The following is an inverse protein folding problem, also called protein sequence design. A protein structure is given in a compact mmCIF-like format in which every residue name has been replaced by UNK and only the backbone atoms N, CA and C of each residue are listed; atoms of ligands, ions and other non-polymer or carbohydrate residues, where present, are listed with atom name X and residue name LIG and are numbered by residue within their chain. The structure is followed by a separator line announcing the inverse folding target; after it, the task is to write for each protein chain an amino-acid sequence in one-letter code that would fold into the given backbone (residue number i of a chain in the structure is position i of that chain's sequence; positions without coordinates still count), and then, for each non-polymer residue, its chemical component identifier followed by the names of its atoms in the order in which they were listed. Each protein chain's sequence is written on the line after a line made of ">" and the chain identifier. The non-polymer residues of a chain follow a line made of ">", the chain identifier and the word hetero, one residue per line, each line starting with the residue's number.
data_IF_786438569720
#
_entry.id   IF_786438569720
#
_cell.length_a   1.000
_cell.length_b   1.000
_cell.length_c   1.000
_cell.angle_alpha   90.00
_cell.angle_beta   90.00
_cell.angle_gamma   90.00
#
_symmetry.space_group_name_H-M   'P 1'
#
loop_
_entity.id
_entity.type
_entity.pdbx_description
1 polymer ?
#
# COMPACT_ATOMS: atom_id res chain seq x y z
N UNK A 1 -10.95 -23.26 0.66
CA UNK A 1 -11.19 -21.72 1.00
C UNK A 1 -11.13 -20.73 0.15
N UNK A 2 -11.23 -19.80 -0.85
CA UNK A 2 -10.40 -18.53 -1.35
C UNK A 2 -11.16 -17.70 -0.55
N UNK A 3 -9.93 -16.68 0.05
CA UNK A 3 -10.17 -15.72 1.18
C UNK A 3 -10.69 -14.66 0.55
N UNK A 4 -12.11 -13.83 0.28
CA UNK A 4 -12.95 -13.11 -0.36
C UNK A 4 -12.03 -11.76 -0.33
N UNK A 5 -11.10 -11.99 -1.18
CA UNK A 5 -10.40 -10.59 -0.56
C UNK A 5 -11.69 -9.43 -0.59
N UNK A 6 -11.92 -8.27 -0.13
CA UNK A 6 -12.52 -7.36 -0.51
C UNK A 6 -11.55 -6.38 -0.45
N UNK A 7 -12.27 -5.55 -2.20
CA UNK A 7 -11.46 -4.53 -2.57
C UNK A 7 -12.58 -2.91 -1.93
N UNK A 8 -11.43 -2.18 -1.38
CA UNK A 8 -12.20 -0.49 -1.27
C UNK A 8 -11.31 0.56 -2.28
N UNK A 9 -12.51 0.97 -3.04
CA UNK A 9 -11.71 2.04 -3.67
C UNK A 9 -12.18 3.40 -3.05
N UNK A 10 -10.75 4.10 -2.46
CA UNK A 10 -11.19 5.65 -2.08
C UNK A 10 -10.68 6.17 -3.56
N UNK A 11 -11.49 7.33 -3.97
CA UNK A 11 -11.35 8.29 -4.67
C UNK A 11 -10.72 9.42 -4.26
N UNK A 12 -10.75 9.70 -3.20
CA UNK A 12 -10.04 11.10 -2.12
C UNK A 12 -8.92 10.75 -1.13
N UNK A 13 -8.25 11.57 -0.77
CA UNK A 13 -7.12 11.59 0.34
C UNK A 13 -7.81 11.76 1.15
N UNK A 14 -9.48 12.52 1.24
CA UNK A 14 -10.29 12.62 2.39
C UNK A 14 -10.94 10.82 2.83
N UNK A 15 -11.58 10.38 1.99
CA UNK A 15 -11.89 9.25 1.86
C UNK A 15 -10.89 7.77 2.78
N UNK A 16 -9.91 7.85 2.24
CA UNK A 16 -8.64 7.05 2.32
C UNK A 16 -8.13 7.63 4.00
N UNK A 17 -8.29 8.68 4.04
CA UNK A 17 -8.29 9.10 5.38
C UNK A 17 -8.58 8.47 6.48
N UNK A 18 -10.82 8.44 6.44
CA UNK A 18 -11.46 7.71 6.92
C UNK A 18 -11.20 6.80 7.01
N UNK A 19 -11.44 5.41 6.02
CA UNK A 19 -10.85 4.23 6.39
C UNK A 19 -9.28 4.04 6.93
N UNK A 20 -8.55 4.53 6.88
CA UNK A 20 -7.14 4.18 7.71
C UNK A 20 -6.92 4.30 9.21
N UNK A 21 -8.53 5.85 9.59
CA UNK A 21 -8.66 5.57 10.72
C UNK A 21 -9.55 4.27 11.32
N UNK A 22 -9.75 3.84 10.70
CA UNK A 22 -10.64 2.44 10.99
C UNK A 22 -9.70 1.19 11.75
N UNK A 23 -9.97 0.74 12.50
CA UNK A 23 -9.26 -1.08 12.99
C UNK A 23 -8.48 -1.45 11.54
N UNK A 24 -7.38 -1.99 11.30
CA UNK A 24 -6.86 -2.42 9.91
C UNK A 24 -6.57 -3.92 10.36
N UNK A 25 -7.06 -4.24 11.25
CA UNK A 25 -6.85 -6.15 11.01
C UNK A 25 -6.81 -6.82 9.63
N UNK A 26 -7.85 -6.41 9.09
CA UNK A 26 -8.14 -6.82 7.53
C UNK A 26 -7.26 -6.14 6.87
N UNK A 27 -6.25 -5.58 6.51
CA UNK A 27 -5.97 -4.57 5.65
C UNK A 27 -5.01 -5.32 4.90
N UNK A 28 -4.84 -5.97 3.91
CA UNK A 28 -3.55 -6.33 3.58
C UNK A 28 -2.39 -5.41 3.12
N UNK A 29 -3.11 -4.28 2.58
CA UNK A 29 -1.95 -3.35 1.82
C UNK A 29 -2.79 -2.33 1.33
N UNK A 30 -2.19 -1.38 1.13
CA UNK A 30 -3.17 0.09 0.25
C UNK A 30 -2.27 0.35 -0.70
N UNK A 31 -2.78 -0.07 -2.02
CA UNK A 31 -2.52 0.45 -3.47
C UNK A 31 -2.89 2.39 -3.65
N UNK A 32 -1.72 2.94 -3.76
CA UNK A 32 -1.76 4.12 -4.32
C UNK A 32 -1.20 4.55 -5.59
N UNK A 33 -2.34 5.16 -6.37
CA UNK A 33 -2.29 5.66 -7.73
C UNK A 33 -1.78 6.81 -7.92
N UNK A 34 -1.11 7.71 -8.55
CA UNK A 34 -0.77 8.96 -8.03
C UNK A 34 -1.01 10.01 -9.27
N UNK A 35 -1.81 10.65 -9.47
CA UNK A 35 -1.67 11.02 -10.84
C UNK A 35 -0.90 12.14 -11.45
N UNK A 36 -0.57 12.85 -10.56
CA UNK A 36 0.14 14.42 -10.51
C UNK A 36 0.77 14.49 -9.26
N UNK A 37 2.02 15.69 -9.22
CA UNK A 37 2.90 16.20 -7.46
C UNK A 37 1.76 16.78 -6.61
N UNK A 38 0.10 17.43 -6.93
CA UNK A 38 -0.61 17.93 -6.19
C UNK A 38 -1.11 16.06 -5.47
N UNK A 39 -1.61 15.49 -6.39
CA UNK A 39 -2.38 14.24 -5.39
C UNK A 39 -0.56 13.31 -4.55
N UNK A 40 0.18 13.55 -5.42
CA UNK A 40 1.49 12.82 -4.37
C UNK A 40 1.57 14.09 -3.53
N UNK A 41 1.46 15.25 -3.14
CA UNK A 41 1.38 15.58 -2.04
C UNK A 41 0.44 15.86 -0.78
N UNK A 42 -0.81 15.23 -1.48
CA UNK A 42 -2.30 15.44 -0.37
C UNK A 42 -2.02 14.06 0.09
N UNK A 43 -1.42 12.94 -0.50
CA UNK A 43 -1.14 11.54 0.25
C UNK A 43 0.39 11.54 0.89
N UNK A 44 1.19 12.62 0.84
CA UNK A 44 2.09 12.54 1.77
C UNK A 44 2.06 13.52 2.87
N UNK A 45 0.49 14.23 3.55
CA UNK A 45 -0.20 14.50 4.32
C UNK A 45 -0.53 13.34 4.96
N UNK A 46 -0.86 11.85 4.59
CA UNK A 46 -1.59 10.81 5.19
C UNK A 46 -0.64 10.04 5.51
N UNK A 47 0.73 10.56 5.48
CA UNK A 47 1.96 9.92 5.86
C UNK A 47 1.71 8.37 7.33
N UNK A 48 2.17 9.53 7.85
CA UNK A 48 1.63 8.94 9.58
C UNK A 48 0.98 8.43 9.78
N UNK A 49 -0.96 8.23 9.05
CA UNK A 49 -1.95 7.10 8.78
C UNK A 49 -1.21 5.98 7.98
N UNK A 50 -0.29 5.99 7.00
CA UNK A 50 0.19 4.87 6.40
C UNK A 50 1.60 4.69 7.29
N UNK A 51 1.96 4.99 8.03
CA UNK A 51 2.77 3.98 8.60
C UNK A 51 2.87 2.61 8.72
N UNK A 52 1.91 2.10 9.13
CA UNK A 52 1.81 0.60 9.69
C UNK A 52 1.18 -0.02 8.38
N UNK A 53 1.10 0.53 7.25
CA UNK A 53 0.09 -0.05 6.29
C UNK A 53 1.20 -0.63 5.27
N UNK A 54 1.04 -1.87 4.49
CA UNK A 54 2.08 -2.30 3.66
C UNK A 54 1.45 -1.51 1.89
N UNK A 55 2.06 -0.52 2.16
CA UNK A 55 1.79 0.42 1.07
C UNK A 55 2.52 -0.10 -0.51
N UNK A 56 1.77 -0.25 -1.31
CA UNK A 56 2.11 -0.38 -2.61
C UNK A 56 2.03 1.81 -3.72
N UNK A 57 3.01 1.82 -4.52
CA UNK A 57 3.27 3.13 -5.05
C UNK A 57 2.65 2.87 -6.12
N UNK A 58 2.36 3.79 -7.29
CA UNK A 58 2.48 4.04 -8.81
C UNK A 58 2.30 5.14 -8.79
N UNK A 59 3.60 5.40 -9.41
CA UNK A 59 4.13 7.06 -9.58
C UNK A 59 3.35 7.22 -11.35
N UNK A 60 3.50 8.75 -11.50
CA UNK A 60 2.90 8.82 -12.84
C UNK A 60 4.27 9.01 -13.83
N UNK A 61 5.57 9.07 -13.07
CA UNK A 61 6.74 9.37 -14.21
C UNK A 61 7.70 8.49 -13.78
N UNK A 62 9.20 8.77 -14.05
CA UNK A 62 10.05 8.44 -13.09
C UNK A 62 10.99 9.96 -12.44
N UNK A 63 10.90 10.80 -13.13
CA UNK A 63 11.27 12.19 -12.91
C UNK A 63 11.63 12.01 -11.21
N UNK A 64 13.10 12.50 -10.85
CA UNK A 64 14.13 12.39 -9.84
C UNK A 64 13.02 12.94 -8.87
N UNK A 65 12.48 14.45 -8.77
CA UNK A 65 11.75 14.90 -8.15
C UNK A 65 10.48 13.68 -7.57
N UNK A 66 9.69 13.42 -8.81
CA UNK A 66 8.43 12.39 -8.01
C UNK A 66 9.39 10.99 -7.60
N UNK A 67 10.04 10.60 -7.58
CA UNK A 67 10.98 9.66 -7.12
C UNK A 67 11.01 9.78 -5.61
N UNK A 68 12.02 10.80 -5.78
CA UNK A 68 12.13 10.60 -4.48
C UNK A 68 10.96 11.06 -2.90
N UNK A 69 9.76 12.18 -3.61
CA UNK A 69 8.44 12.44 -3.43
C UNK A 69 7.67 10.74 -2.75
N UNK A 70 7.63 9.93 -3.79
CA UNK A 70 7.00 8.82 -3.74
C UNK A 70 7.74 8.00 -2.72
N UNK A 71 9.14 8.07 -2.89
CA UNK A 71 10.06 7.27 -1.44
C UNK A 71 9.37 7.40 -0.33
N UNK A 72 9.16 8.94 0.16
CA UNK A 72 8.45 9.59 1.10
C UNK A 72 7.13 8.72 1.85
N UNK A 73 6.61 8.04 1.12
CA UNK A 73 5.46 7.19 1.23
C UNK A 73 5.77 5.87 1.87
N UNK A 74 6.77 5.60 2.20
CA UNK A 74 7.42 4.20 2.62
C UNK A 74 7.07 3.14 1.61
N UNK A 75 6.85 3.08 0.51
CA UNK A 75 6.50 2.23 -0.08
C UNK A 75 7.35 0.61 0.14
N UNK A 76 6.54 -0.64 -0.11
CA UNK A 76 7.40 -1.68 -0.22
C UNK A 76 7.24 -2.19 -1.35
N UNK A 77 6.80 -1.52 -2.18
CA UNK A 77 6.90 -1.78 -3.61
C UNK A 77 6.68 -0.53 -4.53
N UNK A 78 7.37 -0.02 -5.41
CA UNK A 78 7.18 1.23 -6.12
C UNK A 78 7.03 1.02 -7.80
N UNK A 79 6.08 1.54 -8.42
CA UNK A 79 6.50 1.18 -10.02
C UNK A 79 5.42 2.24 -10.40
N UNK A 80 5.29 2.49 -11.51
CA UNK A 80 4.75 3.34 -12.73
C UNK A 80 3.38 2.95 -13.71
N UNK A 81 2.75 4.26 -13.66
CA UNK A 81 1.64 4.24 -14.87
C UNK A 81 1.99 3.28 -16.50
N UNK A 82 2.93 3.23 -16.60
CA UNK A 82 3.26 2.70 -17.86
C UNK A 82 4.05 1.19 -17.60
N UNK A 83 4.13 0.92 -16.14
CA UNK A 83 4.61 -0.24 -15.66
C UNK A 83 3.35 -2.02 -16.25
N UNK A 84 3.41 -2.93 -16.09
CA UNK A 84 2.80 -3.96 -15.92
C UNK A 84 1.89 -4.00 -14.70
N UNK A 85 0.66 -4.05 -14.95
CA UNK A 85 -0.37 -4.52 -13.75
C UNK A 85 -0.08 -5.83 -13.53
N UNK A 86 0.74 -6.92 -14.06
CA UNK A 86 0.86 -7.65 -13.20
C UNK A 86 1.95 -7.97 -12.30
N UNK A 87 2.86 -6.84 -11.92
CA UNK A 87 3.97 -6.69 -11.18
C UNK A 87 3.37 -6.03 -9.83
N UNK A 88 2.13 -5.69 -9.90
CA UNK A 88 1.09 -5.17 -8.47
C UNK A 88 0.69 -6.54 -7.99
N UNK A 89 0.27 -7.32 -8.99
CA UNK A 89 -0.82 -8.57 -8.25
C UNK A 89 0.31 -9.53 -7.77
N UNK A 90 1.21 -9.96 -8.34
CA UNK A 90 2.59 -10.34 -8.01
C UNK A 90 2.97 -9.93 -6.70
N UNK A 91 3.10 -8.70 -6.48
CA UNK A 91 3.79 -8.02 -5.19
C UNK A 91 2.61 -8.27 -3.89
N UNK A 92 1.43 -8.27 -3.97
CA UNK A 92 0.09 -8.35 -3.74
C UNK A 92 0.09 -9.89 -2.90
N UNK A 93 0.46 -10.64 -4.32
CA UNK A 93 0.03 -12.13 -3.46
C UNK A 93 1.53 -12.47 -2.66
N UNK A 94 2.10 -11.82 -2.84
CA UNK A 94 3.86 -12.17 -1.88
C UNK A 94 3.49 -11.66 -0.49
N UNK A 95 3.00 -10.31 -0.60
CA UNK A 95 2.77 -9.99 0.55
C UNK A 95 1.23 -10.96 1.50
N UNK A 96 0.61 -11.18 0.55
CA UNK A 96 -0.49 -12.36 1.56
C UNK A 96 0.39 -13.61 2.39
N UNK A 97 1.07 -14.20 1.57
CA UNK A 97 1.85 -15.09 2.04
C UNK A 97 3.23 -14.84 3.21
N UNK A 98 2.88 -14.04 3.44
CA UNK A 98 4.12 -13.29 4.36
C UNK A 98 3.18 -13.57 5.54
N UNK A 99 2.07 -13.40 5.55
CA UNK A 99 1.38 -13.07 6.95
C UNK A 99 0.81 -14.12 7.72
N UNK A 100 1.53 -15.26 7.59
CA UNK A 100 1.39 -16.50 8.18
C UNK A 100 3.07 -16.47 9.30
N UNK A 101 3.06 -15.70 10.81
CA UNK A 101 3.45 -16.37 11.52
C UNK A 101 2.21 -16.68 12.25
N UNK A 102 2.47 -18.37 12.51
CA UNK A 102 1.85 -18.96 13.15
C UNK A 102 2.86 -18.83 14.67
N UNK A 103 2.43 -17.88 15.44
CA UNK A 103 3.09 -18.46 16.63
C UNK A 103 2.76 -20.11 17.26
N UNK A 104 3.89 -20.66 16.69
CA UNK A 104 4.66 -22.04 17.10
C UNK A 104 5.29 -22.19 18.18
N UNK A 105 4.33 -22.05 19.49
CA UNK A 105 5.21 -22.30 20.67
C UNK A 105 5.54 -23.50 20.91
N UNK A 106 6.74 -23.60 21.05
CA UNK A 106 7.49 -24.84 21.90
C UNK A 106 8.05 -24.15 23.27
N UNK A 107 7.37 -24.06 23.87
CA UNK A 107 8.21 -24.40 25.53
C UNK A 107 6.98 -24.49 26.36
N UNK A 108 7.22 -26.05 26.31
CA UNK A 108 6.72 -26.77 27.73
C UNK A 108 7.59 -27.89 27.45
N UNK A 109 8.56 -28.27 28.34
CA UNK A 109 9.21 -29.44 28.43
C UNK A 109 10.03 -28.80 29.78
#
# INVERSE_FOLDING_TARGET
>A
MNPKVAITVCCSPVELSERLKRPRFDLLAVVLLVADHRDLSDLLALCDLLWDARVVVILPNQENETLIKGHRLRPRFLTYVDGKAGDVSQVLTKMNSTSVRACHTPWMS
#
